data_IF_995117807143
#
_entry.id   IF_995117807143
#
_cell.length_a   1.000
_cell.length_b   1.000
_cell.length_c   1.000
_cell.angle_alpha   90.00
_cell.angle_beta   90.00
_cell.angle_gamma   90.00
#
_symmetry.space_group_name_H-M   'P 1'
#
loop_
_entity.id
_entity.type
_entity.pdbx_description
1 polymer ?
#
# COMPACT_ATOMS: atom_id res chain seq x y z
N UNK A 1 14.27 13.01 27.44
CA UNK A 1 14.35 13.62 26.17
C UNK A 1 13.73 12.11 25.41
N UNK A 2 12.46 12.06 24.60
CA UNK A 2 11.58 11.13 24.08
C UNK A 2 12.07 11.28 22.72
N UNK A 3 12.57 10.16 22.22
CA UNK A 3 13.01 10.66 20.65
C UNK A 3 11.66 9.46 19.44
N UNK A 4 11.19 9.85 18.22
CA UNK A 4 10.18 8.81 17.81
C UNK A 4 11.42 8.90 16.87
N UNK A 5 11.51 7.34 16.25
CA UNK A 5 12.29 6.90 15.24
C UNK A 5 11.68 7.10 13.61
N UNK A 6 12.30 7.21 12.75
CA UNK A 6 11.81 7.52 11.42
C UNK A 6 11.28 6.20 10.51
N UNK A 7 9.74 7.06 10.38
CA UNK A 7 8.85 5.63 9.63
C UNK A 7 9.43 5.60 8.60
N UNK A 8 9.32 3.93 7.85
CA UNK A 8 9.58 3.60 6.55
C UNK A 8 8.71 2.69 6.26
N UNK A 9 7.60 2.98 5.18
CA UNK A 9 7.29 2.26 4.55
C UNK A 9 7.54 0.76 3.66
N UNK A 10 6.53 -0.56 4.19
CA UNK A 10 7.22 -1.46 3.72
C UNK A 10 6.39 -1.99 2.40
N UNK A 11 7.31 -2.10 1.63
CA UNK A 11 7.01 -2.88 0.15
C UNK A 11 6.55 -4.31 -0.13
N UNK A 12 5.80 -4.54 -0.25
CA UNK A 12 5.17 -6.07 -0.72
C UNK A 12 4.95 -6.61 -2.16
N UNK A 13 5.68 -6.73 -2.80
CA UNK A 13 5.81 -6.94 -4.25
C UNK A 13 5.01 -8.49 -4.68
N UNK A 14 3.62 -8.51 -5.45
CA UNK A 14 3.11 -10.05 -5.54
C UNK A 14 3.13 -10.05 -7.24
N UNK A 15 4.10 -11.32 -7.25
CA UNK A 15 4.07 -11.48 -8.72
C UNK A 15 3.66 -13.03 -9.36
N UNK A 16 2.86 -12.67 -10.15
CA UNK A 16 2.02 -14.04 -11.02
C UNK A 16 3.58 -14.51 -11.90
N UNK A 17 3.76 -16.00 -11.56
CA UNK A 17 4.39 -16.93 -12.18
C UNK A 17 3.26 -18.00 -13.76
N UNK A 18 3.70 -17.73 -14.80
CA UNK A 18 3.06 -18.62 -15.53
C UNK A 18 4.48 -19.59 -16.43
N UNK A 19 3.36 -21.11 -15.86
CA UNK A 19 4.22 -21.83 -16.81
C UNK A 19 3.44 -22.47 -18.20
N UNK A 20 4.46 -22.36 -19.20
CA UNK A 20 3.92 -23.00 -20.05
C UNK A 20 4.52 -24.82 -20.53
N UNK A 21 3.59 -25.57 -20.19
CA UNK A 21 4.48 -26.68 -20.21
C UNK A 21 4.56 -27.37 -21.85
N UNK A 22 5.38 -28.62 -22.43
CA UNK A 22 5.35 -29.03 -23.54
C UNK A 22 3.84 -28.89 -24.76
N UNK A 23 2.66 -29.19 -23.81
CA UNK A 23 1.07 -29.72 -23.78
C UNK A 23 0.39 -28.67 -24.00
N UNK A 24 0.94 -27.48 -24.68
CA UNK A 24 0.19 -26.47 -24.62
C UNK A 24 -0.42 -25.82 -23.48
N UNK A 25 -0.77 -26.29 -22.48
CA UNK A 25 -1.92 -25.89 -21.18
C UNK A 25 -0.63 -25.05 -20.44
N UNK A 26 -1.37 -23.93 -20.29
CA UNK A 26 -0.86 -23.05 -19.34
C UNK A 26 -0.98 -23.12 -17.89
N UNK A 27 -0.87 -23.02 -16.97
CA UNK A 27 -0.41 -22.93 -15.37
C UNK A 27 -0.39 -21.80 -15.44
N UNK A 28 -0.95 -20.82 -14.60
CA UNK A 28 -1.20 -19.39 -14.03
C UNK A 28 -1.76 -19.22 -12.70
N UNK A 29 -0.76 -18.55 -11.46
CA UNK A 29 -1.59 -18.36 -10.28
C UNK A 29 -2.28 -17.22 -10.16
N UNK A 30 -3.42 -17.13 -9.57
CA UNK A 30 -4.29 -15.56 -9.48
C UNK A 30 -3.93 -15.04 -8.24
N UNK A 31 -3.71 -13.67 -8.47
CA UNK A 31 -3.27 -12.68 -7.42
C UNK A 31 -4.69 -12.94 -6.29
N UNK A 32 -4.05 -12.62 -4.61
CA UNK A 32 -4.89 -12.96 -3.98
C UNK A 32 -5.61 -12.05 -3.80
N UNK A 33 -7.02 -11.97 -3.59
CA UNK A 33 -8.50 -11.27 -3.90
C UNK A 33 -8.42 -9.40 -2.89
N UNK A 34 -7.52 -9.58 -2.68
CA UNK A 34 -7.18 -8.02 -1.74
C UNK A 34 -5.91 -7.28 -2.78
N UNK A 35 -5.25 -7.80 -3.58
CA UNK A 35 -4.48 -7.15 -4.63
C UNK A 35 -5.54 -7.20 -5.93
N UNK A 36 -5.86 -5.83 -6.00
CA UNK A 36 -6.64 -5.45 -6.89
C UNK A 36 -6.35 -4.25 -7.69
N UNK A 37 -5.43 -3.15 -7.37
CA UNK A 37 -4.98 -2.31 -7.76
C UNK A 37 -3.28 -2.44 -8.26
N UNK A 38 -2.94 -1.84 -9.16
CA UNK A 38 -0.84 -1.97 -9.22
C UNK A 38 -0.70 -1.48 -7.97
N UNK A 39 -0.88 -0.72 -7.14
CA UNK A 39 -0.40 0.27 -5.86
C UNK A 39 -1.59 -0.40 -4.90
N UNK A 40 -1.82 -1.23 -3.95
CA UNK A 40 -2.49 -1.13 -3.02
C UNK A 40 -2.16 -0.95 -1.52
N UNK A 41 -2.65 0.08 -0.92
CA UNK A 41 -2.49 0.39 0.26
C UNK A 41 -3.23 -0.54 1.50
N UNK A 42 -2.64 -1.02 2.67
CA UNK A 42 -3.33 -1.92 3.58
C UNK A 42 -4.05 -1.05 4.30
N UNK A 43 -4.75 -2.25 5.41
CA UNK A 43 -5.67 -1.47 6.17
C UNK A 43 -5.27 -0.21 7.18
N UNK A 44 -3.99 -0.81 7.30
CA UNK A 44 -3.48 0.76 8.73
C UNK A 44 -3.50 1.67 8.02
N UNK A 45 -2.93 2.24 6.66
CA UNK A 45 -3.22 3.27 5.55
C UNK A 45 -4.63 4.10 5.67
N UNK A 46 -5.39 3.11 5.43
CA UNK A 46 -6.85 3.35 5.05
C UNK A 46 -7.27 3.40 6.46
N UNK A 47 -6.70 3.18 7.40
CA UNK A 47 -7.35 3.92 8.45
C UNK A 47 -6.96 4.90 9.12
N UNK A 48 -5.63 5.27 8.75
CA UNK A 48 -5.20 6.78 9.29
C UNK A 48 -5.89 7.81 8.63
N UNK A 49 -5.99 7.63 6.96
CA UNK A 49 -6.81 8.24 5.84
C UNK A 49 -8.07 8.41 6.65
N UNK A 50 -8.84 7.21 6.66
CA UNK A 50 -10.32 7.58 7.31
C UNK A 50 -9.84 8.94 8.77
N UNK A 51 -9.02 8.41 9.88
CA UNK A 51 -8.98 9.21 10.85
C UNK A 51 -8.80 10.95 10.81
N UNK A 52 -7.91 11.39 9.93
CA UNK A 52 -7.47 11.84 9.39
C UNK A 52 -8.60 12.99 9.03
N UNK A 53 -9.05 12.28 8.12
CA UNK A 53 -10.12 13.09 7.08
C UNK A 53 -11.22 13.48 8.18
N UNK A 54 -11.73 11.93 8.83
CA UNK A 54 -13.36 12.60 9.48
C UNK A 54 -13.52 12.37 10.68
N UNK A 55 -12.18 12.30 11.38
CA UNK A 55 -12.10 12.83 12.68
C UNK A 55 -11.14 14.52 12.53
N UNK A 56 -10.41 14.39 12.21
CA UNK A 56 -9.92 15.27 12.25
C UNK A 56 -9.58 16.39 10.93
N UNK A 57 -10.85 16.08 10.01
CA UNK A 57 -11.07 17.34 9.20
C UNK A 57 -9.91 17.76 8.27
N UNK A 58 -9.22 16.90 8.17
CA UNK A 58 -7.42 17.54 7.39
C UNK A 58 -7.59 17.67 5.81
N UNK A 59 -7.83 18.76 5.28
CA UNK A 59 -7.70 18.96 4.03
C UNK A 59 -6.91 17.31 3.15
N UNK A 60 -7.12 17.37 2.15
CA UNK A 60 -6.68 16.32 1.33
C UNK A 60 -5.08 16.21 1.15
N UNK A 61 -4.77 17.76 1.27
CA UNK A 61 -3.13 18.13 0.74
C UNK A 61 -2.59 18.16 1.91
N UNK A 62 -2.54 18.15 3.29
CA UNK A 62 -2.14 18.29 4.53
C UNK A 62 -2.02 16.71 4.47
N UNK A 63 -2.83 15.55 4.36
CA UNK A 63 -2.62 14.49 4.15
C UNK A 63 -1.58 13.72 3.59
N UNK A 64 -1.70 14.47 2.26
CA UNK A 64 -0.36 13.92 1.69
C UNK A 64 0.92 14.54 1.63
N UNK A 65 1.15 15.81 2.65
CA UNK A 65 2.37 16.31 2.83
C UNK A 65 2.78 15.36 3.92
N UNK A 66 1.84 15.39 4.92
CA UNK A 66 2.13 14.36 6.23
C UNK A 66 2.80 12.54 5.69
N UNK A 67 1.95 12.16 4.69
CA UNK A 67 2.60 10.91 4.38
C UNK A 67 3.69 11.12 3.46
N UNK A 68 4.21 12.29 2.93
CA UNK A 68 5.47 12.34 2.59
C UNK A 68 6.62 12.86 3.04
N UNK A 69 6.46 13.75 4.30
CA UNK A 69 7.17 14.10 4.81
C UNK A 69 7.85 13.21 6.24
N UNK A 70 6.59 12.59 6.93
CA UNK A 70 6.64 11.69 8.40
C UNK A 70 6.64 10.44 8.20
N UNK A 71 5.80 10.13 6.70
CA UNK A 71 5.91 8.03 6.61
C UNK A 71 6.43 8.09 5.34
N UNK A 72 7.80 8.62 5.02
CA UNK A 72 8.07 8.36 3.93
C UNK A 72 6.77 8.11 2.53
N UNK A 73 6.12 7.92 2.46
CA UNK A 73 5.60 7.32 1.97
C UNK A 73 4.94 8.14 0.30
N UNK A 74 4.92 8.49 -0.57
CA UNK A 74 4.69 8.92 -1.41
C UNK A 74 3.48 8.75 -2.20
N UNK A 75 2.53 9.74 -1.53
CA UNK A 75 0.88 10.03 -2.02
C UNK A 75 0.81 11.39 -2.67
#
# INVERSE_FOLDING_TARGET
MVDIPIIFPKYTKHRIIKKTRYCSHQNKSDFPKNVRATISYDANIQAIIAYMHTGQYLPFERMSEYFRDVCNLPI
#
